data_IF_142131222635
#
_entry.id   IF_142131222635
#
_cell.length_a   1.000
_cell.length_b   1.000
_cell.length_c   1.000
_cell.angle_alpha   90.00
_cell.angle_beta   90.00
_cell.angle_gamma   90.00
#
_symmetry.space_group_name_H-M   'P 1'
#
loop_
_entity.id
_entity.type
_entity.pdbx_description
1 polymer ?
#
# COMPACT_ATOMS: atom_id res chain seq x y z
N UNK A 1 62.50 -76.16 6.43
CA UNK A 1 62.13 -76.69 7.59
C UNK A 1 60.59 -76.03 7.62
N UNK A 2 59.27 -77.00 7.00
CA UNK A 2 57.94 -77.14 7.53
C UNK A 2 57.29 -75.48 6.92
N UNK A 3 56.58 -75.92 5.55
CA UNK A 3 54.99 -76.71 5.78
C UNK A 3 53.89 -76.58 6.50
N UNK A 4 53.06 -75.66 6.48
CA UNK A 4 51.88 -76.19 5.88
C UNK A 4 51.16 -75.56 5.22
N UNK A 5 50.08 -75.58 4.16
CA UNK A 5 49.19 -74.84 3.72
C UNK A 5 47.72 -74.86 4.55
N UNK A 6 46.95 -74.13 4.44
CA UNK A 6 45.45 -73.90 4.41
C UNK A 6 44.63 -73.18 3.81
N UNK A 7 44.13 -73.63 3.25
CA UNK A 7 42.82 -73.60 2.23
C UNK A 7 42.27 -72.25 2.44
N UNK A 8 41.88 -71.23 2.01
CA UNK A 8 41.00 -70.17 2.16
C UNK A 8 39.66 -70.45 1.30
N UNK A 9 38.31 -70.64 1.99
CA UNK A 9 37.42 -70.80 2.08
C UNK A 9 36.71 -69.27 1.29
N UNK A 10 36.66 -69.05 -0.35
CA UNK A 10 35.58 -67.83 -0.34
C UNK A 10 34.74 -67.81 -0.26
N UNK A 11 34.03 -67.13 0.88
CA UNK A 11 32.72 -66.79 0.92
C UNK A 11 32.92 -65.13 0.56
N UNK A 12 31.27 -65.48 -0.34
CA UNK A 12 30.81 -64.31 -1.33
C UNK A 12 29.85 -63.84 -0.49
N UNK A 13 30.61 -62.59 0.13
CA UNK A 13 28.52 -61.85 0.84
C UNK A 13 28.67 -61.16 -0.26
N UNK A 14 27.06 -61.02 -0.51
CA UNK A 14 26.17 -60.54 -1.69
C UNK A 14 25.87 -59.39 -0.23
N UNK A 15 26.70 -58.09 -0.81
CA UNK A 15 25.40 -57.19 -0.15
C UNK A 15 24.72 -56.12 -0.55
N UNK A 16 23.64 -56.27 -0.29
CA UNK A 16 22.29 -55.34 -0.53
C UNK A 16 22.80 -54.04 -0.17
N UNK A 17 22.68 -52.92 -1.79
CA UNK A 17 22.98 -52.47 -1.51
C UNK A 17 20.99 -51.47 -1.56
N UNK A 18 21.37 -51.06 -0.10
CA UNK A 18 20.11 -50.19 0.16
C UNK A 18 19.75 -48.90 -0.25
N UNK A 19 19.15 -48.48 -1.40
CA UNK A 19 19.29 -47.06 -1.64
C UNK A 19 17.98 -46.41 -0.54
N UNK A 20 19.14 -45.68 0.21
CA UNK A 20 18.09 -44.56 1.27
C UNK A 20 18.03 -43.70 -0.07
N UNK A 21 17.03 -43.36 -0.26
CA UNK A 21 16.61 -42.26 -0.56
C UNK A 21 15.95 -40.57 0.20
N UNK A 22 17.51 -40.01 0.05
CA UNK A 22 17.49 -38.84 1.20
C UNK A 22 16.72 -37.78 0.48
N UNK A 23 14.98 -38.26 0.84
CA UNK A 23 14.25 -37.12 0.69
C UNK A 23 14.72 -35.30 1.29
N UNK A 24 15.24 -35.04 0.32
CA UNK A 24 15.49 -33.32 1.22
C UNK A 24 13.94 -32.59 1.66
N UNK A 25 14.35 -31.73 2.70
CA UNK A 25 12.86 -30.92 2.77
C UNK A 25 13.01 -30.13 1.93
N UNK A 26 11.85 -30.04 1.44
CA UNK A 26 11.73 -28.88 0.62
C UNK A 26 11.63 -27.35 1.81
N UNK A 27 12.63 -26.47 1.90
CA UNK A 27 12.53 -25.30 3.14
C UNK A 27 11.46 -24.67 2.43
N UNK A 28 10.31 -24.94 2.44
CA UNK A 28 8.71 -23.97 2.06
C UNK A 28 9.73 -22.56 3.03
N UNK A 29 10.10 -21.84 2.16
CA UNK A 29 10.52 -20.75 2.78
C UNK A 29 9.30 -19.70 2.43
N UNK A 30 8.57 -19.50 4.09
CA UNK A 30 7.56 -18.69 3.82
C UNK A 30 8.18 -17.11 3.97
N UNK A 31 8.12 -16.64 2.58
CA UNK A 31 8.21 -15.16 2.48
C UNK A 31 6.97 -14.24 3.41
N UNK A 32 7.04 -14.04 4.57
CA UNK A 32 6.00 -13.57 5.22
C UNK A 32 5.93 -11.99 4.16
N UNK A 33 4.63 -11.92 3.58
CA UNK A 33 4.49 -11.10 2.57
C UNK A 33 4.32 -10.20 3.91
N UNK A 34 5.65 -8.85 4.23
CA UNK A 34 5.00 -8.04 5.18
C UNK A 34 3.93 -6.84 4.51
N UNK A 35 3.31 -7.09 5.62
CA UNK A 35 1.50 -6.44 5.72
C UNK A 35 1.66 -5.30 4.90
N UNK A 36 0.91 -5.39 3.26
CA UNK A 36 0.98 -3.98 3.03
C UNK A 36 0.58 -3.00 3.83
N UNK A 37 -0.03 -3.20 4.88
CA UNK A 37 -0.64 -2.61 5.96
C UNK A 37 0.36 -1.00 6.66
N UNK A 38 1.58 -2.11 7.08
CA UNK A 38 2.75 -1.69 8.01
C UNK A 38 3.37 -0.45 8.08
N UNK A 39 3.05 0.24 6.85
CA UNK A 39 3.67 1.77 6.50
C UNK A 39 2.92 3.09 6.64
N UNK A 40 1.79 2.86 7.87
CA UNK A 40 0.81 3.84 7.48
C UNK A 40 1.31 4.53 8.77
N UNK A 41 1.89 5.60 9.09
CA UNK A 41 1.87 6.71 9.89
C UNK A 41 0.17 7.14 10.29
N UNK A 42 0.16 6.94 12.04
CA UNK A 42 -0.95 7.28 12.31
C UNK A 42 -1.74 8.49 12.60
N UNK A 43 -2.56 8.87 12.61
CA UNK A 43 -2.89 10.37 12.98
C UNK A 43 -2.16 10.88 14.37
N UNK A 44 -1.98 9.84 15.24
CA UNK A 44 -1.40 10.30 16.59
C UNK A 44 0.09 10.56 16.20
N UNK A 45 0.87 9.89 15.61
CA UNK A 45 2.18 10.30 15.24
C UNK A 45 2.53 11.52 14.55
N UNK A 46 1.40 12.64 13.85
CA UNK A 46 1.43 13.50 13.03
C UNK A 46 1.26 14.33 14.01
N UNK A 47 0.17 14.10 14.96
CA UNK A 47 -0.24 15.47 15.93
C UNK A 47 -1.73 15.58 15.53
N UNK A 48 -2.21 15.18 15.04
CA UNK A 48 -3.35 15.57 14.11
C UNK A 48 -4.65 15.89 15.35
N UNK A 49 -5.21 16.95 15.08
CA UNK A 49 -6.62 17.12 15.88
C UNK A 49 -7.45 16.17 15.79
N UNK A 50 -8.15 15.84 16.63
CA UNK A 50 -9.14 15.38 16.98
C UNK A 50 -10.71 16.11 16.32
N UNK A 51 -11.10 14.90 15.36
CA UNK A 51 -12.78 15.40 15.18
C UNK A 51 -13.59 14.17 15.46
N UNK A 52 -14.91 14.57 15.15
CA UNK A 52 -16.33 13.54 15.04
C UNK A 52 -16.59 13.62 13.50
N UNK A 53 -16.22 13.32 12.30
CA UNK A 53 -16.92 13.42 11.22
C UNK A 53 -17.55 12.69 10.52
N UNK A 54 -18.56 12.16 10.05
CA UNK A 54 -19.14 11.19 9.16
C UNK A 54 -18.42 9.98 8.92
N UNK A 55 -19.28 9.20 9.26
CA UNK A 55 -18.70 7.74 8.61
C UNK A 55 -18.99 7.33 7.37
N UNK A 56 -18.06 6.48 6.77
CA UNK A 56 -18.05 5.67 5.31
C UNK A 56 -19.04 4.59 5.25
N UNK A 57 -19.61 4.43 4.43
CA UNK A 57 -20.13 2.69 3.83
C UNK A 57 -19.53 2.01 3.39
N UNK A 58 -18.47 1.43 4.31
CA UNK A 58 -17.50 0.13 3.88
C UNK A 58 -18.39 -1.14 3.30
N UNK A 59 -18.00 -2.23 2.36
CA UNK A 59 -16.64 -1.57 1.71
C UNK A 59 -16.91 -0.75 0.77
N UNK A 60 -15.69 -0.04 0.23
CA UNK A 60 -15.79 1.11 -0.74
C UNK A 60 -15.89 1.02 -2.13
N UNK A 61 -16.54 1.36 -2.93
CA UNK A 61 -17.08 0.91 -4.09
C UNK A 61 -15.68 1.97 -5.36
N UNK A 62 -14.82 2.78 -4.79
CA UNK A 62 -14.35 3.57 -5.32
C UNK A 62 -12.54 4.01 -4.93
N UNK A 63 -11.62 3.67 -5.11
CA UNK A 63 -10.21 4.68 -4.91
C UNK A 63 -10.04 5.95 -5.58
N UNK A 64 -10.31 6.82 -5.67
CA UNK A 64 -10.14 8.32 -6.21
C UNK A 64 -8.54 8.55 -5.50
N UNK A 65 -7.63 8.94 -7.02
CA UNK A 65 -6.18 9.51 -6.74
C UNK A 65 -6.08 10.83 -6.98
N UNK A 66 -5.87 11.83 -5.98
CA UNK A 66 -5.77 13.27 -6.00
C UNK A 66 -4.20 13.44 -5.70
N UNK A 67 -4.43 14.76 -5.94
CA UNK A 67 -3.10 15.58 -5.47
C UNK A 67 -3.35 16.66 -4.53
N UNK A 68 -2.40 17.05 -3.72
CA UNK A 68 -3.04 18.50 -2.84
C UNK A 68 -2.78 19.59 -3.47
N UNK A 69 -2.46 19.78 -4.73
CA UNK A 69 -1.66 21.06 -5.44
C UNK A 69 -1.22 22.42 -4.07
N UNK A 70 0.06 21.27 -3.67
CA UNK A 70 0.89 22.18 -2.90
C UNK A 70 2.17 21.96 -2.82
N UNK A 71 3.46 22.13 -1.99
CA UNK A 71 4.38 21.65 -1.74
C UNK A 71 4.69 19.81 -1.66
N UNK A 72 5.61 19.60 -2.00
CA UNK A 72 6.33 17.91 -1.74
C UNK A 72 6.57 18.13 -0.45
N UNK A 73 6.77 16.82 0.11
CA UNK A 73 7.85 16.61 1.12
C UNK A 73 9.09 15.13 1.24
N UNK A 74 10.08 15.37 1.60
CA UNK A 74 10.95 13.93 0.86
C UNK A 74 11.51 13.16 2.30
N UNK A 75 11.17 13.84 3.93
CA UNK A 75 11.53 13.51 5.00
C UNK A 75 10.35 13.37 5.99
N UNK A 76 10.24 12.60 6.69
CA UNK A 76 8.95 11.77 7.18
C UNK A 76 8.78 13.17 8.47
N UNK A 77 9.38 13.56 9.10
CA UNK A 77 9.34 14.80 10.10
C UNK A 77 8.57 16.14 9.10
N UNK A 78 9.53 16.44 7.75
CA UNK A 78 8.61 17.37 6.77
C UNK A 78 7.33 16.94 6.49
N UNK A 79 7.11 15.80 5.91
CA UNK A 79 5.66 15.28 6.10
C UNK A 79 4.84 15.62 6.38
N UNK A 80 4.63 15.11 8.31
CA UNK A 80 4.17 15.45 9.48
C UNK A 80 3.83 16.61 9.68
N UNK A 81 4.63 17.70 9.68
CA UNK A 81 4.33 19.04 9.66
C UNK A 81 3.91 19.12 8.05
N UNK A 82 3.34 18.80 7.12
CA UNK A 82 2.70 19.14 5.81
C UNK A 82 1.19 18.58 6.18
N UNK A 83 1.25 17.52 6.99
CA UNK A 83 -0.21 16.71 7.15
C UNK A 83 -0.75 17.60 7.97
N UNK A 84 -0.30 18.05 9.04
CA UNK A 84 -0.62 19.25 9.71
C UNK A 84 -1.10 20.45 9.41
N UNK A 85 -0.32 21.20 8.72
CA UNK A 85 -1.08 21.95 7.75
C UNK A 85 -2.08 22.01 6.65
N UNK A 86 -1.84 20.63 6.01
CA UNK A 86 -3.18 20.59 5.66
C UNK A 86 -4.11 20.06 5.80
N UNK A 87 -4.07 19.48 7.34
CA UNK A 87 -5.53 20.04 8.29
C UNK A 87 -5.89 21.03 8.44
N UNK A 88 -5.40 21.51 8.96
CA UNK A 88 -5.46 23.39 9.46
C UNK A 88 -6.29 23.55 8.57
N UNK A 89 -5.70 23.60 7.09
CA UNK A 89 -6.21 24.56 5.76
C UNK A 89 -7.90 24.46 5.87
N UNK A 90 -7.77 22.87 5.89
CA UNK A 90 -9.00 22.15 5.57
C UNK A 90 -10.33 22.16 7.18
N UNK A 91 -9.60 22.50 8.04
CA UNK A 91 -10.60 22.84 8.94
C UNK A 91 -10.73 24.07 9.40
N UNK A 92 -10.07 25.02 9.17
CA UNK A 92 -10.17 26.52 9.97
C UNK A 92 -10.11 27.37 8.25
N UNK A 93 -10.04 26.72 7.48
CA UNK A 93 -9.77 27.82 6.05
C UNK A 93 -11.20 27.34 5.41
N UNK A 94 -11.05 25.97 4.97
CA UNK A 94 -12.21 25.45 4.31
C UNK A 94 -13.88 25.31 5.04
N UNK A 95 -13.58 25.24 6.27
CA UNK A 95 -14.73 24.73 7.19
C UNK A 95 -15.11 23.21 7.00
N UNK A 96 -14.34 22.39 6.31
CA UNK A 96 -14.33 21.18 6.40
C UNK A 96 -14.17 20.37 7.89
N UNK A 97 -15.07 19.42 8.42
CA UNK A 97 -15.05 18.61 9.60
C UNK A 97 -13.86 18.24 9.53
N UNK A 98 -12.66 17.87 9.04
CA UNK A 98 -11.40 17.58 8.91
C UNK A 98 -10.67 17.59 8.05
N UNK A 99 -9.15 16.77 7.94
CA UNK A 99 -8.43 16.59 6.21
C UNK A 99 -9.23 15.97 5.64
N UNK A 100 -9.81 16.60 4.47
CA UNK A 100 -10.75 16.00 3.14
C UNK A 100 -9.92 14.53 2.68
N UNK A 101 -9.06 13.81 2.83
CA UNK A 101 -8.43 12.97 2.70
C UNK A 101 -8.00 11.79 3.31
N UNK A 102 -8.53 10.37 2.98
CA UNK A 102 -8.72 9.50 3.53
C UNK A 102 -6.85 8.64 3.48
N UNK A 103 -6.11 9.15 3.27
CA UNK A 103 -4.45 8.97 3.55
C UNK A 103 -4.00 10.02 2.14
N UNK A 104 -2.86 9.89 3.04
CA UNK A 104 -1.63 10.84 2.02
C UNK A 104 -0.34 10.16 1.66
N UNK A 105 0.30 10.58 0.64
CA UNK A 105 1.54 9.69 0.17
C UNK A 105 2.41 10.55 -0.22
N UNK A 106 3.41 10.68 0.89
CA UNK A 106 4.81 11.68 1.03
C UNK A 106 5.96 10.96 -0.79
N UNK A 107 6.71 12.30 -1.11
CA UNK A 107 7.59 11.66 -1.59
C UNK A 107 8.55 10.99 -0.97
N UNK A 108 8.48 10.76 0.12
CA UNK A 108 9.49 9.58 1.30
C UNK A 108 9.11 8.47 1.18
N UNK A 109 7.59 8.20 0.15
CA UNK A 109 7.61 6.74 0.05
C UNK A 109 6.68 6.34 1.45
N UNK A 110 5.94 6.88 2.32
CA UNK A 110 5.62 7.23 3.32
C UNK A 110 3.95 7.18 3.26
N UNK A 111 2.80 6.29 3.88
CA UNK A 111 1.46 6.47 3.81
C UNK A 111 0.91 7.48 5.08
N UNK A 112 0.28 8.33 5.21
CA UNK A 112 0.05 9.36 6.41
C UNK A 112 -1.37 8.93 6.11
N UNK A 113 -2.28 9.14 7.68
CA UNK A 113 -3.29 8.65 7.97
C UNK A 113 -4.19 10.40 8.30
N UNK A 114 -4.88 10.00 7.00
CA UNK A 114 -6.12 11.07 7.05
C UNK A 114 -7.02 11.19 7.89
N UNK A 115 -8.31 11.05 7.11
CA UNK A 115 -9.56 10.86 8.46
C UNK A 115 -9.57 8.85 8.75
N UNK A 116 -8.72 8.22 7.54
CA UNK A 116 -8.51 7.00 7.76
C UNK A 116 -9.62 6.39 7.19
N UNK A 117 -9.65 5.06 7.26
CA UNK A 117 -10.91 3.89 6.78
C UNK A 117 -11.74 4.17 6.90
N UNK A 118 -12.41 4.45 7.93
CA UNK A 118 -13.76 4.57 8.84
C UNK A 118 -14.63 5.88 8.49
N UNK A 119 -13.90 6.84 8.12
CA UNK A 119 -14.38 8.46 8.47
C UNK A 119 -14.48 8.60 6.89
N UNK A 120 -15.71 9.47 6.41
CA UNK A 120 -15.64 10.32 4.77
C UNK A 120 -14.58 11.09 4.91
N UNK A 121 -14.21 11.08 3.66
CA UNK A 121 -13.39 12.25 3.27
C UNK A 121 -14.39 13.43 2.87
N UNK A 122 -13.52 15.04 2.45
CA UNK A 122 -14.52 15.84 1.73
C UNK A 122 -13.93 16.27 0.43
N UNK A 123 -13.05 15.58 -0.37
CA UNK A 123 -13.25 16.20 -1.44
C UNK A 123 -13.97 15.37 -3.01
N UNK A 124 -14.67 14.66 -2.58
CA UNK A 124 -15.44 13.61 -3.70
C UNK A 124 -17.22 13.89 -3.52
N UNK A 125 -17.73 15.40 -3.76
CA UNK A 125 -18.61 15.70 -3.25
C UNK A 125 -19.96 14.51 -4.31
N UNK A 126 -20.69 14.05 -3.68
CA UNK A 126 -21.59 12.63 -3.85
C UNK A 126 -20.89 11.21 -3.78
N UNK A 127 -19.99 11.01 -3.56
CA UNK A 127 -18.79 9.89 -3.53
C UNK A 127 -17.94 9.85 -1.77
N UNK A 128 -18.41 10.73 -1.09
CA UNK A 128 -17.32 10.82 -0.10
C UNK A 128 -17.76 9.51 0.82
N UNK A 129 -18.85 8.69 1.04
CA UNK A 129 -19.22 8.00 1.58
C UNK A 129 -19.04 6.48 1.01
N UNK A 130 -18.68 6.87 -0.19
CA UNK A 130 -18.24 5.01 -0.73
C UNK A 130 -17.32 5.09 -1.85
N UNK A 131 -16.05 6.26 -1.17
CA UNK A 131 -15.00 6.36 -1.82
C UNK A 131 -13.55 6.39 -1.05
N UNK A 132 -12.84 5.69 -0.93
CA UNK A 132 -11.03 5.98 -0.45
C UNK A 132 -10.45 7.12 -1.70
N UNK A 133 -10.27 8.15 -0.66
CA UNK A 133 -9.34 9.37 -0.99
C UNK A 133 -7.83 9.27 -0.78
N UNK A 134 -7.25 9.02 -2.08
CA UNK A 134 -5.66 8.76 -1.49
C UNK A 134 -5.04 10.18 -2.50
N UNK A 135 -4.72 11.12 -1.48
CA UNK A 135 -4.07 11.95 -2.23
C UNK A 135 -2.47 12.28 -2.05
N UNK A 136 -1.60 12.24 -3.41
CA UNK A 136 -0.07 12.98 -2.99
C UNK A 136 -0.18 14.12 -3.03
N UNK A 137 1.21 14.36 -1.78
CA UNK A 137 1.26 15.64 -1.62
C UNK A 137 2.38 15.94 -2.43
N UNK A 138 1.75 17.19 -3.40
CA UNK A 138 2.26 17.75 -4.13
C UNK A 138 1.62 18.24 -5.08
N UNK A 139 2.42 18.56 -6.87
CA UNK A 139 2.04 19.14 -7.65
C UNK A 139 2.32 18.12 -8.80
N UNK A 140 1.36 17.91 -9.30
CA UNK A 140 2.02 16.59 -10.53
C UNK A 140 1.37 16.40 -12.09
N UNK A 141 1.19 17.99 -12.42
CA UNK A 141 1.31 18.40 -13.61
C UNK A 141 1.91 18.13 -14.87
N UNK A 142 3.29 17.82 -14.63
CA UNK A 142 3.96 18.22 -15.24
C UNK A 142 5.27 16.61 -15.07
N UNK A 143 5.65 16.64 -13.78
CA UNK A 143 6.43 15.63 -12.89
C UNK A 143 5.49 14.58 -12.18
N UNK A 144 5.67 13.42 -12.61
CA UNK A 144 4.94 12.61 -11.91
C UNK A 144 5.88 12.49 -10.10
N UNK A 145 4.96 11.90 -9.34
CA UNK A 145 5.58 11.59 -8.61
C UNK A 145 6.63 10.16 -8.51
N UNK A 146 7.55 10.37 -7.07
CA UNK A 146 8.91 9.86 -7.21
C UNK A 146 8.02 8.08 -7.13
N UNK A 147 8.79 6.76 -7.57
CA UNK A 147 8.67 5.69 -7.71
C UNK A 147 8.36 4.71 -5.96
N UNK A 148 8.81 5.35 -5.04
CA UNK A 148 8.73 4.98 -3.37
C UNK A 148 7.35 5.73 -3.41
N UNK A 149 7.03 6.71 -3.56
CA UNK A 149 5.67 7.22 -3.36
C UNK A 149 4.71 6.80 -4.22
N UNK A 150 4.95 5.99 -5.34
CA UNK A 150 3.77 4.90 -6.13
C UNK A 150 3.36 3.94 -5.65
N UNK A 151 4.66 3.26 -5.64
CA UNK A 151 4.88 1.94 -4.59
C UNK A 151 4.01 1.92 -2.95
N UNK A 152 4.32 2.96 -2.65
CA UNK A 152 3.28 2.88 -1.56
C UNK A 152 2.01 2.96 -1.44
N UNK A 153 1.59 3.86 -2.55
CA UNK A 153 0.27 3.95 -2.77
C UNK A 153 -0.76 2.79 -3.39
N UNK A 154 -0.12 1.62 -4.34
CA UNK A 154 0.05 0.73 -4.81
C UNK A 154 -0.14 -0.25 -3.33
N UNK A 155 0.76 -0.55 -2.19
CA UNK A 155 0.64 -1.33 -1.73
C UNK A 155 -0.50 -0.67 -0.40
N UNK A 156 -0.67 0.83 -0.36
CA UNK A 156 -2.05 0.78 0.04
C UNK A 156 -3.09 0.62 -0.13
N UNK A 157 -3.72 0.41 -1.44
CA UNK A 157 -4.55 0.08 -2.11
C UNK A 157 -4.65 -1.82 -2.06
N UNK A 158 -3.80 -2.63 -2.47
CA UNK A 158 -3.61 -4.37 -1.94
C UNK A 158 -3.80 -3.85 -0.34
N UNK A 159 -3.70 -3.49 0.51
CA UNK A 159 -3.91 -3.40 1.90
C UNK A 159 -5.13 -3.01 1.93
N UNK A 160 -5.87 -2.88 1.99
CA UNK A 160 -7.42 -2.13 1.48
C UNK A 160 -8.29 -3.34 0.92
N UNK A 161 -7.92 -3.72 -0.15
CA UNK A 161 -8.90 -5.28 -0.91
C UNK A 161 -8.31 -6.14 0.50
N UNK A 162 -7.06 -6.53 0.49
CA UNK A 162 -6.88 -7.75 2.05
C UNK A 162 -7.15 -7.89 2.89
N UNK A 163 -7.95 -6.60 3.32
CA UNK A 163 -8.76 -6.16 4.73
C UNK A 163 -10.32 -5.94 4.26
N UNK A 164 -9.96 -6.37 3.69
CA UNK A 164 -12.13 -6.06 2.92
C UNK A 164 -12.61 -4.41 3.02
N UNK A 165 -11.75 -3.59 2.71
CA UNK A 165 -12.06 -2.50 2.66
C UNK A 165 -12.67 -1.59 1.60
N UNK A 166 -12.50 -2.70 0.16
CA UNK A 166 -13.08 -2.36 -0.77
C UNK A 166 -13.54 -3.83 -1.67
N UNK A 167 -14.80 -3.60 -2.46
CA UNK A 167 -15.49 -4.55 -2.62
C UNK A 167 -14.24 -4.93 -4.04
N UNK A 168 -14.76 -6.34 -4.38
CA UNK A 168 -13.63 -6.88 -4.99
C UNK A 168 -13.77 -6.89 -6.36
N UNK A 169 -14.65 -5.89 -6.85
CA UNK A 169 -15.07 -4.79 -8.39
C UNK A 169 -14.72 -3.55 -8.37
N UNK A 170 -13.94 -2.71 -7.16
CA UNK A 170 -14.19 -1.43 -6.66
C UNK A 170 -13.55 -0.51 -8.45
N UNK A 171 -13.63 0.66 -8.60
CA UNK A 171 -13.35 1.19 -9.78
C UNK A 171 -12.44 2.63 -8.93
N UNK A 172 -11.06 2.35 -9.71
CA UNK A 172 -9.82 3.25 -9.67
C UNK A 172 -9.69 4.61 -10.19
N UNK A 173 -10.50 5.69 -10.03
CA UNK A 173 -10.39 6.73 -11.20
C UNK A 173 -9.48 7.92 -10.76
N UNK A 174 -9.29 8.89 -11.38
CA UNK A 174 -8.61 10.48 -11.09
C UNK A 174 -9.72 11.15 -10.53
N UNK A 175 -8.98 11.91 -9.88
CA UNK A 175 -9.53 12.95 -9.52
C UNK A 175 -10.96 13.87 -10.04
N UNK A 176 -10.44 14.23 -11.94
CA UNK A 176 -11.00 14.89 -12.58
C UNK A 176 -11.70 14.18 -13.32
N UNK A 177 -11.86 12.60 -13.31
CA UNK A 177 -12.58 12.13 -13.78
C UNK A 177 -14.11 12.27 -13.34
N UNK A 178 -14.30 12.47 -11.88
CA UNK A 178 -15.74 12.62 -11.03
C UNK A 178 -15.93 14.37 -11.06
N UNK A 179 -14.42 15.26 -10.69
CA UNK A 179 -14.88 16.49 -10.48
C UNK A 179 -13.93 17.34 -11.12
N UNK A 180 -14.41 18.62 -11.59
CA UNK A 180 -13.92 19.77 -12.66
C UNK A 180 -12.86 20.12 -11.53
N UNK A 181 -11.35 19.56 -12.05
CA UNK A 181 -10.20 19.95 -11.52
C UNK A 181 -9.24 19.49 -11.98
N UNK A 182 -7.83 19.72 -12.03
CA UNK A 182 -6.47 19.48 -12.16
C UNK A 182 -5.96 18.41 -11.56
N UNK A 183 -6.14 18.20 -10.33
CA UNK A 183 -6.24 17.07 -9.69
C UNK A 183 -6.58 15.85 -10.47
N UNK A 184 -5.72 14.26 -10.44
CA UNK A 184 -4.49 14.32 -9.71
C UNK A 184 -3.17 14.97 -10.92
N UNK A 185 -3.53 15.43 -11.48
CA UNK A 185 -2.20 16.43 -12.47
C UNK A 185 -1.93 15.10 -13.83
N UNK A 186 -2.03 15.16 -14.66
CA UNK A 186 -2.16 15.17 -16.23
C UNK A 186 -0.53 14.14 -15.87
N UNK A 187 0.83 14.45 -15.38
CA UNK A 187 1.52 13.27 -14.84
C UNK A 187 1.38 11.79 -14.64
N UNK A 188 0.68 12.61 -12.99
CA UNK A 188 0.29 11.11 -11.91
C UNK A 188 -1.07 10.29 -12.91
N UNK A 189 -2.05 11.18 -13.85
CA UNK A 189 -2.77 10.81 -14.41
C UNK A 189 -2.74 9.44 -15.25
N UNK A 190 -1.93 9.92 -16.07
CA UNK A 190 -1.07 8.89 -17.16
C UNK A 190 -0.29 7.79 -16.56
N UNK A 191 -0.09 7.45 -14.97
CA UNK A 191 0.75 6.49 -14.45
C UNK A 191 -0.58 5.25 -14.03
N UNK A 192 -1.48 6.18 -13.03
CA UNK A 192 -2.64 5.39 -12.75
C UNK A 192 -3.43 4.85 -13.81
N UNK A 193 -3.84 5.19 -14.98
CA UNK A 193 -4.32 5.08 -16.02
C UNK A 193 -4.20 3.46 -16.42
N UNK A 194 -2.74 3.22 -16.32
CA UNK A 194 -2.21 1.80 -16.22
C UNK A 194 -2.53 0.64 -15.02
N UNK A 195 -2.86 1.18 -13.97
CA UNK A 195 -3.10 0.56 -12.35
C UNK A 195 -4.29 -0.45 -12.79
N UNK A 196 -4.41 -1.38 -11.45
CA UNK A 196 -5.06 -2.30 -12.08
C UNK A 196 -6.68 -1.45 -11.65
N UNK A 197 -7.84 -2.10 -11.91
CA UNK A 197 -9.41 -1.29 -11.89
C UNK A 197 -9.66 -0.04 -12.36
N UNK A 198 -9.03 0.53 -13.31
CA UNK A 198 -8.90 1.71 -13.29
C UNK A 198 -10.23 1.78 -14.56
N UNK A 199 -10.69 2.83 -14.16
CA UNK A 199 -12.19 2.63 -15.23
C UNK A 199 -11.90 3.95 -16.49
N UNK A 200 -11.62 2.57 -17.70
CA UNK A 200 -11.81 3.30 -18.87
C UNK A 200 -12.90 4.31 -19.44
#
# INVERSE_FOLDING_TARGET
LNSKGMLLIWSIHLRWLTWVATTSPHIHVFLSASSACSNIIPRSAWEARETHCPKMNLPAKYIVIIHTAGRTCIMSDECCLLVQDIQSLFIDRLNSCDIGYNFLVGQDGVIYEGVGWNVQGSRVPGYNDIALGIAFMGTFLGTPPNAAALEAAQNLIQCAEDKGYLIPNYLLVGHSDIVNTLSPGQALYNIIKAWPHFKH
#
